data_IF_437983683743
#
_entry.id   IF_437983683743
#
_cell.length_a   1.000
_cell.length_b   1.000
_cell.length_c   1.000
_cell.angle_alpha   90.00
_cell.angle_beta   90.00
_cell.angle_gamma   90.00
#
_symmetry.space_group_name_H-M   'P 1'
#
loop_
_entity.id
_entity.type
_entity.pdbx_description
1 polymer ?
#
# COMPACT_ATOMS: atom_id res chain seq x y z
N UNK A 1 21.56 13.85 -30.76
CA UNK A 1 20.90 13.06 -29.95
C UNK A 1 20.69 13.37 -29.00
N UNK A 2 20.01 14.33 -28.43
CA UNK A 2 19.35 15.22 -27.55
C UNK A 2 19.11 13.62 -26.39
N UNK A 3 19.67 13.65 -25.18
CA UNK A 3 19.14 12.78 -24.70
C UNK A 3 17.96 12.74 -23.92
N UNK A 4 17.02 11.72 -24.26
CA UNK A 4 16.09 11.85 -23.38
C UNK A 4 16.32 11.24 -21.86
N UNK A 5 15.71 12.16 -20.93
CA UNK A 5 15.65 12.04 -19.78
C UNK A 5 15.18 10.63 -19.59
N UNK A 6 15.99 9.77 -18.97
CA UNK A 6 16.01 8.47 -18.62
C UNK A 6 14.53 8.14 -17.45
N UNK A 7 14.26 9.61 -16.56
CA UNK A 7 13.57 9.63 -15.89
C UNK A 7 11.74 9.76 -16.66
N UNK A 8 11.86 10.61 -17.52
CA UNK A 8 10.53 10.41 -18.42
C UNK A 8 9.54 9.28 -19.01
N UNK A 9 10.96 8.18 -19.54
CA UNK A 9 10.44 6.85 -19.30
C UNK A 9 10.62 5.63 -18.18
N UNK A 10 10.47 6.25 -16.93
CA UNK A 10 10.46 5.33 -16.04
C UNK A 10 9.09 5.00 -15.04
N UNK A 11 8.24 3.84 -15.50
CA UNK A 11 6.94 3.77 -14.98
C UNK A 11 6.71 4.27 -13.77
N UNK A 12 5.51 4.94 -13.21
CA UNK A 12 4.38 5.08 -12.17
C UNK A 12 4.55 4.07 -11.03
N UNK A 13 5.37 3.81 -10.21
CA UNK A 13 5.20 2.84 -8.68
C UNK A 13 4.56 3.69 -8.28
N UNK A 14 3.76 3.12 -7.82
CA UNK A 14 2.68 3.27 -6.62
C UNK A 14 2.36 1.95 -5.40
N UNK A 15 2.93 2.72 -4.36
CA UNK A 15 3.43 1.26 -3.27
C UNK A 15 2.33 1.49 -1.69
N UNK A 16 1.34 0.95 -1.24
CA UNK A 16 0.69 0.68 -0.17
C UNK A 16 0.46 0.10 1.02
N UNK A 17 0.97 0.36 1.82
CA UNK A 17 0.90 -0.56 2.99
C UNK A 17 -0.48 -0.26 3.61
N UNK A 18 -1.64 -1.43 4.10
CA UNK A 18 -2.81 -1.80 4.37
C UNK A 18 -3.07 -1.91 5.68
N UNK A 19 -3.91 -1.90 6.25
CA UNK A 19 -4.84 -2.51 7.34
C UNK A 19 -5.69 -3.17 7.04
N UNK A 20 -7.31 -3.85 7.06
CA UNK A 20 -8.26 -3.55 7.36
C UNK A 20 -8.65 -4.66 7.77
N UNK A 21 -10.11 -4.45 8.17
CA UNK A 21 -10.55 -5.53 8.98
C UNK A 21 -12.01 -5.42 9.61
N UNK A 22 -13.04 -6.34 10.54
CA UNK A 22 -14.42 -5.53 10.82
C UNK A 22 -13.85 -5.09 12.04
N UNK A 23 -13.11 -5.69 13.04
CA UNK A 23 -12.41 -4.92 14.33
C UNK A 23 -11.57 -3.60 14.25
N UNK A 24 -11.32 -3.37 13.13
CA UNK A 24 -10.16 -2.06 12.88
C UNK A 24 -10.69 -1.14 13.49
N UNK A 25 -10.06 0.00 14.33
CA UNK A 25 -10.54 1.41 14.54
C UNK A 25 -9.20 1.78 14.23
N UNK A 26 -9.31 2.65 13.23
CA UNK A 26 -8.64 3.75 12.03
C UNK A 26 -7.65 4.56 12.67
N UNK A 27 -8.65 5.44 13.90
CA UNK A 27 -8.17 6.27 14.71
C UNK A 27 -6.97 5.61 15.87
N UNK A 28 -7.59 4.56 16.40
CA UNK A 28 -6.54 3.99 17.21
C UNK A 28 -4.98 3.80 17.12
N UNK A 29 -5.74 2.85 15.36
CA UNK A 29 -4.02 2.62 15.05
C UNK A 29 -3.47 3.62 13.94
N UNK A 30 -4.09 4.35 14.23
CA UNK A 30 -3.22 6.44 13.77
C UNK A 30 -2.68 6.54 15.11
N UNK A 31 -3.09 5.72 16.61
CA UNK A 31 -2.06 7.00 17.43
C UNK A 31 -1.36 5.63 18.11
N UNK A 32 -1.39 4.57 17.36
CA UNK A 32 -0.26 3.07 18.10
C UNK A 32 0.82 3.60 17.27
N UNK A 33 0.87 3.61 15.92
CA UNK A 33 1.78 3.63 14.96
C UNK A 33 2.09 5.41 14.81
N UNK A 34 1.73 6.05 15.27
CA UNK A 34 1.95 7.65 15.33
C UNK A 34 2.52 7.80 13.67
N UNK A 35 2.17 6.97 12.75
CA UNK A 35 2.00 7.49 11.14
C UNK A 35 0.54 8.42 11.00
N UNK A 36 0.64 9.34 10.05
CA UNK A 36 -0.89 9.84 9.85
C UNK A 36 -0.67 8.93 8.35
N UNK A 37 -2.41 8.37 7.89
CA UNK A 37 -2.65 7.83 7.04
C UNK A 37 -2.87 8.50 6.22
N UNK A 38 -2.68 8.34 4.62
CA UNK A 38 -3.12 8.86 3.68
C UNK A 38 -4.46 8.75 3.44
N UNK A 39 -5.43 7.52 3.89
CA UNK A 39 -6.67 7.36 3.37
C UNK A 39 -7.00 6.34 4.57
N UNK A 40 -8.05 6.58 5.31
CA UNK A 40 -8.61 5.49 6.06
C UNK A 40 -10.36 5.77 5.46
N UNK A 41 -10.94 5.00 6.15
CA UNK A 41 -12.51 4.61 5.87
C UNK A 41 -13.48 3.15 6.76
N UNK A 42 -14.51 3.94 7.13
CA UNK A 42 -14.56 2.82 7.87
C UNK A 42 -16.04 2.07 7.04
N UNK A 43 -15.93 0.57 7.48
CA UNK A 43 -17.52 -0.30 6.84
C UNK A 43 -18.60 0.30 6.56
N UNK A 44 -19.34 0.12 5.38
CA UNK A 44 -20.56 0.79 5.33
C UNK A 44 -21.06 2.54 5.02
N UNK A 45 -19.93 3.39 5.76
CA UNK A 45 -20.13 4.47 5.08
C UNK A 45 -19.95 4.74 3.48
N UNK A 46 -20.11 5.80 2.92
CA UNK A 46 -19.79 5.89 1.90
C UNK A 46 -18.22 6.02 1.28
N UNK A 47 -18.08 5.22 -0.17
CA UNK A 47 -16.44 5.22 -0.41
C UNK A 47 -15.95 6.43 -0.16
N UNK A 48 -14.74 6.74 -0.26
CA UNK A 48 -14.06 7.89 -0.37
C UNK A 48 -13.87 8.39 -1.91
N UNK A 49 -13.66 7.31 -2.76
CA UNK A 49 -13.38 7.85 -4.38
C UNK A 49 -14.51 8.32 -4.70
N UNK A 50 -14.50 9.44 -4.98
CA UNK A 50 -15.98 10.36 -5.60
C UNK A 50 -17.38 9.78 -6.09
N UNK A 51 -15.84 9.40 -7.39
CA UNK A 51 -17.19 8.59 -8.58
C UNK A 51 -18.06 7.21 -7.61
N UNK A 52 -17.58 6.61 -7.03
CA UNK A 52 -17.73 5.56 -6.27
C UNK A 52 -19.08 6.04 -5.36
N UNK A 53 -18.71 6.92 -4.53
CA UNK A 53 -19.53 7.61 -3.37
C UNK A 53 -20.78 8.05 -3.84
N UNK A 54 -20.66 8.96 -5.67
CA UNK A 54 -21.73 9.40 -6.30
C UNK A 54 -22.84 8.40 -6.91
N UNK A 55 -22.53 6.95 -7.08
CA UNK A 55 -23.00 6.19 -7.25
C UNK A 55 -23.86 5.32 -6.33
N UNK A 56 -23.46 5.33 -4.98
CA UNK A 56 -23.95 5.18 -3.44
C UNK A 56 -23.22 4.10 -3.13
N UNK A 57 -21.66 3.64 -3.77
CA UNK A 57 -20.72 2.25 -2.94
C UNK A 57 -20.70 2.92 -1.72
N UNK A 58 -20.86 1.52 -0.53
CA UNK A 58 -19.73 1.72 0.15
C UNK A 58 -18.81 1.25 0.32
N UNK A 59 -18.15 1.22 1.61
CA UNK A 59 -16.72 0.87 1.72
C UNK A 59 -17.14 -0.69 2.09
N UNK A 60 -16.43 -2.01 1.77
CA UNK A 60 -16.76 -2.96 1.81
C UNK A 60 -16.19 -3.59 3.30
N UNK A 61 -14.99 -2.86 3.63
CA UNK A 61 -13.90 -3.08 5.15
C UNK A 61 -14.04 -1.68 5.57
N UNK A 62 -13.54 -1.80 6.91
CA UNK A 62 -12.81 -0.81 7.71
C UNK A 62 -11.41 -1.02 7.00
N UNK A 63 -10.94 0.53 6.57
CA UNK A 63 -9.56 0.38 6.64
C UNK A 63 -8.78 1.17 6.64
N UNK A 64 -7.44 1.59 6.72
CA UNK A 64 -6.50 2.40 6.88
C UNK A 64 -5.16 1.93 6.13
N UNK A 65 -4.69 3.17 5.63
CA UNK A 65 -3.83 3.22 4.31
C UNK A 65 -2.55 4.18 4.55
N UNK A 66 -1.22 3.67 4.13
CA UNK A 66 -0.23 4.74 3.87
C UNK A 66 0.08 4.19 2.25
N UNK A 67 1.01 5.49 1.70
CA UNK A 67 1.11 5.27 0.01
C UNK A 67 2.28 6.12 -0.02
N UNK A 68 3.16 5.19 -1.10
CA UNK A 68 4.02 6.34 -1.71
C UNK A 68 4.04 5.81 -3.38
N UNK A 69 4.05 7.33 -4.18
CA UNK A 69 4.32 7.19 -5.52
C UNK A 69 5.61 7.77 -5.96
N UNK A 70 6.16 7.06 -6.96
CA UNK A 70 7.43 7.29 -7.81
C UNK A 70 7.50 6.35 -8.88
N UNK A 71 8.78 7.54 -9.84
CA UNK A 71 8.72 6.95 -11.09
C UNK A 71 10.28 6.45 -10.60
N UNK A 72 10.34 5.01 -10.92
CA UNK A 72 11.32 3.96 -10.86
C UNK A 72 11.27 2.74 -11.79
N UNK A 73 12.54 2.08 -11.89
CA UNK A 73 12.89 0.77 -12.74
C UNK A 73 12.79 -0.03 -11.74
N UNK A 74 12.64 0.24 -10.32
CA UNK A 74 12.84 -1.32 -9.25
C UNK A 74 11.45 -0.77 -8.45
N UNK A 75 10.98 -1.93 -8.16
CA UNK A 75 9.48 -2.38 -7.57
C UNK A 75 9.72 -2.14 -6.17
N UNK A 76 11.09 -2.62 -5.87
CA UNK A 76 11.22 -2.60 -4.51
C UNK A 76 11.72 -1.37 -3.71
N UNK A 77 11.96 -0.37 -3.99
CA UNK A 77 12.19 0.70 -3.69
C UNK A 77 11.02 1.51 -2.87
N UNK A 78 9.35 1.29 -3.24
CA UNK A 78 8.22 1.28 -2.79
C UNK A 78 8.10 0.68 -1.88
N UNK A 79 8.50 -0.97 -1.68
CA UNK A 79 8.04 -1.58 -0.84
C UNK A 79 9.47 -1.20 0.52
N UNK A 80 10.22 -1.08 0.35
CA UNK A 80 11.42 -0.91 1.29
C UNK A 80 11.27 1.04 2.05
N UNK A 81 10.27 1.93 1.19
CA UNK A 81 10.01 2.88 1.39
C UNK A 81 9.54 2.55 2.90
N UNK A 82 8.20 2.29 2.15
CA UNK A 82 7.08 1.65 3.77
C UNK A 82 7.18 1.16 4.56
N UNK A 83 8.30 -0.15 3.99
CA UNK A 83 8.28 -0.80 5.15
C UNK A 83 9.63 -0.09 6.38
N UNK A 84 10.31 0.80 5.93
CA UNK A 84 11.00 1.83 6.59
C UNK A 84 10.05 2.32 7.38
N UNK A 85 9.22 2.58 7.34
CA UNK A 85 7.81 3.55 8.28
C UNK A 85 7.47 2.65 9.17
N UNK A 86 7.03 1.18 8.83
CA UNK A 86 5.69 0.41 9.55
C UNK A 86 6.87 -0.73 10.49
N UNK A 87 8.47 -1.13 9.96
CA UNK A 87 9.09 -1.40 11.25
C UNK A 87 9.63 -1.37 12.48
N UNK A 88 9.73 -0.07 12.63
CA UNK A 88 10.21 0.09 13.74
C UNK A 88 8.99 0.12 15.08
N UNK A 89 7.16 -0.22 14.36
CA UNK A 89 6.22 -0.81 15.11
C UNK A 89 5.69 -1.60 15.00
N UNK A 90 6.46 -2.81 14.38
CA UNK A 90 6.00 -4.17 14.04
C UNK A 90 5.78 -4.85 15.21
N UNK A 91 6.24 -4.73 16.16
CA UNK A 91 5.61 -5.30 17.40
C UNK A 91 4.56 -4.71 18.02
N UNK A 92 4.23 -3.55 17.42
CA UNK A 92 2.74 -3.23 17.65
C UNK A 92 2.07 -3.26 17.15
N UNK A 93 2.22 -3.96 16.06
CA UNK A 93 1.39 -3.92 14.29
C UNK A 93 1.25 -6.02 14.69
N UNK A 94 2.01 -6.69 15.54
CA UNK A 94 1.65 -8.17 15.74
C UNK A 94 0.49 -8.18 16.90
N UNK A 95 1.29 -6.78 18.09
CA UNK A 95 -0.31 -7.21 18.87
C UNK A 95 -1.48 -7.01 18.49
N UNK A 96 -1.01 -5.76 17.82
CA UNK A 96 -2.77 -5.74 17.48
C UNK A 96 -3.47 -6.58 16.72
N UNK A 97 -3.10 -7.35 15.90
CA UNK A 97 -2.91 -8.31 15.05
C UNK A 97 -4.00 -9.61 15.75
N UNK A 98 -3.15 -10.13 16.33
CA UNK A 98 -3.41 -11.14 17.55
C UNK A 98 -4.74 -11.06 18.38
N UNK A 99 -4.99 -9.74 18.49
CA UNK A 99 -6.20 -9.10 19.69
C UNK A 99 -7.52 -8.79 18.85
N UNK A 100 -7.07 -8.74 17.09
CA UNK A 100 -8.39 -8.41 16.14
C UNK A 100 -8.55 -9.58 15.10
N UNK A 101 -8.76 -10.87 15.42
CA UNK A 101 -8.51 -12.12 14.24
C UNK A 101 -9.37 -11.39 13.10
N UNK A 102 -10.11 -11.02 12.61
CA UNK A 102 -10.49 -10.45 11.59
C UNK A 102 -9.59 -9.27 10.75
N UNK A 103 -9.33 -8.33 11.41
CA UNK A 103 -8.03 -7.40 10.99
C UNK A 103 -6.77 -8.40 10.02
N UNK A 104 -6.71 -8.00 8.87
CA UNK A 104 -5.27 -8.32 8.14
C UNK A 104 -4.92 -6.81 7.43
N UNK A 105 -3.17 -7.36 7.47
CA UNK A 105 -1.84 -6.37 6.90
C UNK A 105 -1.52 -6.93 5.28
N UNK A 106 -1.53 -6.14 4.81
CA UNK A 106 -1.06 -6.02 3.56
C UNK A 106 -0.26 -4.85 2.86
N UNK A 107 0.27 -5.29 1.56
CA UNK A 107 1.07 -4.22 0.88
C UNK A 107 0.19 -5.23 -0.82
N UNK A 108 0.43 -3.46 -1.74
CA UNK A 108 0.08 -3.69 -2.86
C UNK A 108 0.98 -2.76 -3.33
N UNK A 109 1.56 -3.50 -4.85
CA UNK A 109 2.21 -2.29 -5.23
C UNK A 109 1.59 -2.06 -7.04
N UNK A 110 1.01 -1.21 -7.61
CA UNK A 110 0.83 -1.03 -8.64
C UNK A 110 1.89 -0.40 -9.53
N UNK A 111 1.50 -1.16 -10.43
CA UNK A 111 2.88 -0.60 -11.74
C UNK A 111 1.93 0.22 -12.81
N UNK A 112 2.29 1.60 -13.11
CA UNK A 112 1.84 2.42 -14.16
C UNK A 112 2.41 1.80 -15.51
N UNK A 113 2.47 1.09 -16.49
CA UNK A 113 3.00 1.20 -17.46
C UNK A 113 3.02 1.67 -18.98
N UNK A 114 3.42 2.83 -18.86
CA UNK A 114 3.30 3.51 -20.39
C UNK A 114 4.44 3.39 -21.69
N UNK A 115 5.39 3.05 -21.53
CA UNK A 115 6.28 2.27 -21.76
C UNK A 115 7.51 1.07 -21.77
N UNK A 116 8.36 1.63 -20.46
CA UNK A 116 9.47 0.44 -20.41
C UNK A 116 8.76 -0.18 -18.99
N UNK A 117 9.12 -1.50 -18.72
CA UNK A 117 8.69 -2.29 -17.29
C UNK A 117 9.94 -2.33 -16.11
N UNK A 118 9.68 -2.16 -14.81
CA UNK A 118 10.44 -1.89 -13.81
C UNK A 118 11.22 -3.65 -13.71
N UNK A 119 12.33 -3.51 -12.82
CA UNK A 119 12.54 -4.95 -12.37
C UNK A 119 11.32 -5.47 -10.92
N UNK A 120 10.61 -6.75 -11.23
CA UNK A 120 10.33 -7.10 -10.22
C UNK A 120 10.50 -7.79 -9.48
N UNK A 121 12.15 -8.14 -8.69
CA UNK A 121 12.97 -7.86 -7.57
C UNK A 121 12.26 -7.61 -6.43
N UNK A 122 11.82 -8.76 -5.41
CA UNK A 122 11.82 -7.60 -4.06
C UNK A 122 13.02 -8.48 -3.05
N UNK A 123 13.73 -8.10 -2.19
CA UNK A 123 14.76 -8.39 -1.67
C UNK A 123 14.42 -8.84 -0.40
N UNK A 124 15.46 -9.69 -0.32
CA UNK A 124 15.46 -11.11 0.35
C UNK A 124 14.85 -10.20 2.05
N UNK A 125 15.27 -9.09 2.30
CA UNK A 125 15.34 -8.35 3.51
C UNK A 125 13.54 -7.84 3.45
N UNK A 126 13.31 -7.09 2.49
CA UNK A 126 12.02 -6.90 2.59
C UNK A 126 10.72 -8.12 2.21
N UNK A 127 11.02 -9.46 1.81
CA UNK A 127 10.68 -10.39 2.22
C UNK A 127 10.35 -10.90 3.03
N UNK A 128 11.55 -10.97 4.23
CA UNK A 128 11.57 -11.31 5.47
C UNK A 128 10.31 -11.04 6.41
N UNK A 129 10.82 -9.03 6.30
CA UNK A 129 10.26 -8.04 7.20
C UNK A 129 8.24 -8.26 6.55
N UNK A 130 8.12 -8.48 5.18
CA UNK A 130 6.67 -8.72 4.94
C UNK A 130 6.00 -9.77 5.33
N UNK A 131 6.80 -11.14 5.55
CA UNK A 131 6.67 -12.36 6.05
C UNK A 131 6.34 -12.61 7.71
N UNK A 132 7.73 -11.60 8.47
CA UNK A 132 7.08 -11.38 10.03
C UNK A 132 6.14 -10.81 10.47
N UNK A 133 5.23 -9.97 9.38
CA UNK A 133 4.31 -9.00 9.80
C UNK A 133 3.09 -10.03 9.30
N UNK A 134 3.29 -11.10 8.66
CA UNK A 134 1.49 -12.17 8.22
C UNK A 134 1.32 -11.06 6.79
N UNK A 135 1.95 -9.61 6.45
CA UNK A 135 1.84 -9.33 5.21
C UNK A 135 1.31 -10.04 3.78
N UNK A 136 0.05 -9.85 3.38
CA UNK A 136 -0.42 -10.28 2.01
C UNK A 136 0.35 -9.50 1.24
N UNK A 137 1.06 -10.11 -0.12
CA UNK A 137 1.47 -8.98 -1.17
C UNK A 137 0.80 -8.98 -2.14
N UNK A 138 0.52 -7.87 -3.05
CA UNK A 138 0.25 -7.77 -4.31
C UNK A 138 0.46 -7.04 -5.13
N UNK A 139 0.33 -7.75 -6.53
CA UNK A 139 1.09 -6.94 -7.78
C UNK A 139 0.48 -6.76 -8.57
N UNK A 140 -0.11 -5.10 -9.26
CA UNK A 140 -0.65 -4.76 -10.23
C UNK A 140 -0.33 -3.90 -11.56
N UNK A 141 -0.33 -4.69 -12.66
CA UNK A 141 0.45 -3.86 -14.42
C UNK A 141 -1.27 -3.34 -14.12
N UNK A 142 -0.96 -1.41 -14.80
CA UNK A 142 -1.88 -1.29 -15.59
C UNK A 142 -0.91 -0.36 -16.66
N UNK A 143 -1.48 -1.06 -17.34
CA UNK A 143 -1.27 -0.28 -19.06
C UNK A 143 -2.45 0.13 -19.73
N UNK A 144 -1.63 1.59 -20.64
CA UNK A 144 -3.17 2.09 -20.93
C UNK A 144 -3.76 1.57 -21.73
N UNK A 145 -5.09 1.79 -21.62
CA UNK A 145 -6.28 1.42 -22.93
C UNK A 145 -5.67 2.17 -24.50
N UNK A 146 -5.76 1.27 -25.25
CA UNK A 146 -5.56 1.71 -26.72
C UNK A 146 -6.70 2.34 -27.48
#
# INVERSE_FOLDING_TARGET
>A
MIGEDMSSRAPVIRTEFFIEGDELDPDEFTRLLEIRPYRTGKKGELSSHPAAARQGVKNPSTFWFIEVEQNSYDMDEGVQTLLAQVWPHRDKIKEYLKTRPTVTVGMNTTIHIDKDRPVYEISLDSIKKLAELECRFMLNDIYPLD
#
